data_IF_607317322578
#
_entry.id   IF_607317322578
#
_cell.length_a   1.000
_cell.length_b   1.000
_cell.length_c   1.000
_cell.angle_alpha   90.00
_cell.angle_beta   90.00
_cell.angle_gamma   90.00
#
_symmetry.space_group_name_H-M   'P 1'
#
loop_
_entity.id
_entity.type
_entity.pdbx_description
1 polymer ?
#
# COMPACT_ATOMS: atom_id res chain seq x y z
N UNK A 1 -0.94 -12.45 -25.50
CA UNK A 1 -1.11 -12.12 -23.96
C UNK A 1 -2.61 -11.54 -23.73
N UNK A 2 -3.66 -12.55 -23.87
CA UNK A 2 -5.02 -12.02 -23.23
C UNK A 2 -5.13 -11.01 -22.36
N UNK A 3 -5.06 -10.13 -22.10
CA UNK A 3 -5.22 -9.35 -20.67
C UNK A 3 -7.15 -9.51 -20.55
N UNK A 4 -7.02 -10.41 -19.57
CA UNK A 4 -8.55 -10.13 -18.55
C UNK A 4 -9.11 -9.00 -18.80
N UNK A 5 -10.44 -9.17 -18.63
CA UNK A 5 -11.29 -7.61 -18.37
C UNK A 5 -11.16 -6.94 -16.74
N UNK A 6 -9.93 -8.27 -16.03
CA UNK A 6 -9.76 -7.66 -14.67
C UNK A 6 -8.63 -7.13 -14.78
N UNK A 7 -7.89 -5.96 -14.05
CA UNK A 7 -6.93 -5.17 -13.78
C UNK A 7 -5.88 -6.13 -13.25
N UNK A 8 -4.86 -5.91 -13.51
CA UNK A 8 -3.34 -6.61 -13.17
C UNK A 8 -2.98 -6.04 -12.34
N UNK A 9 -2.89 -7.36 -11.22
CA UNK A 9 -2.31 -6.82 -9.64
C UNK A 9 -0.38 -7.55 -9.87
N UNK A 10 0.22 -6.29 -9.64
CA UNK A 10 1.52 -5.76 -9.67
C UNK A 10 2.34 -6.02 -8.15
N UNK A 11 3.12 -7.09 -7.77
CA UNK A 11 3.52 -7.31 -6.88
C UNK A 11 5.20 -6.91 -6.35
N UNK A 12 5.60 -5.74 -5.82
CA UNK A 12 7.03 -5.62 -5.82
C UNK A 12 7.68 -5.58 -4.40
N UNK A 13 8.25 -6.75 -4.09
CA UNK A 13 8.89 -6.76 -3.34
C UNK A 13 10.23 -7.22 -2.63
N UNK A 14 11.01 -6.50 -1.80
CA UNK A 14 12.31 -7.08 -1.48
C UNK A 14 12.58 -6.75 -0.06
N UNK A 15 14.03 -6.32 0.30
CA UNK A 15 14.13 -5.49 1.45
C UNK A 15 14.54 -4.55 1.74
N UNK A 16 14.17 -4.22 3.21
CA UNK A 16 14.03 -2.70 3.39
C UNK A 16 15.72 -2.12 2.99
N UNK A 17 15.39 -0.79 2.08
CA UNK A 17 16.37 0.30 1.58
C UNK A 17 16.60 -0.19 0.12
N UNK A 18 15.99 -1.33 -0.65
CA UNK A 18 16.40 -1.69 -2.44
C UNK A 18 15.79 -1.05 -2.94
N UNK A 19 14.69 0.17 -2.41
CA UNK A 19 14.41 1.37 -3.21
C UNK A 19 13.12 0.92 -4.01
N UNK A 20 12.14 0.11 -3.20
CA UNK A 20 10.66 -0.27 -3.57
C UNK A 20 9.93 1.26 -4.06
N UNK A 21 10.49 2.37 -3.00
CA UNK A 21 9.60 3.60 -2.77
C UNK A 21 9.73 4.40 -3.81
N UNK A 22 11.12 4.40 -4.33
CA UNK A 22 11.19 4.98 -5.61
C UNK A 22 10.59 4.55 -6.82
N UNK A 23 10.22 3.51 -6.70
CA UNK A 23 9.93 2.40 -8.15
C UNK A 23 8.20 3.16 -8.25
N UNK A 24 7.80 3.49 -6.96
CA UNK A 24 6.59 3.78 -6.73
C UNK A 24 6.20 5.38 -7.39
N UNK A 25 7.34 5.85 -6.43
CA UNK A 25 7.57 7.38 -7.05
C UNK A 25 7.53 7.56 -8.73
N UNK A 26 8.34 7.09 -9.08
CA UNK A 26 9.08 7.32 -10.25
C UNK A 26 7.92 6.75 -11.32
N UNK A 27 7.16 6.06 -11.24
CA UNK A 27 5.56 5.25 -11.97
C UNK A 27 5.02 6.11 -12.03
N UNK A 28 4.04 6.73 -10.69
CA UNK A 28 3.29 7.72 -10.42
C UNK A 28 3.56 8.79 -11.35
N UNK A 29 4.80 9.17 -11.20
CA UNK A 29 5.12 10.66 -11.93
C UNK A 29 5.35 10.67 -13.56
N UNK A 30 4.96 9.44 -14.26
CA UNK A 30 4.88 9.39 -15.84
C UNK A 30 3.39 9.48 -16.24
N UNK A 31 3.55 10.25 -17.12
CA UNK A 31 1.99 10.64 -17.76
C UNK A 31 1.45 9.29 -18.58
N UNK A 32 0.07 9.28 -18.10
CA UNK A 32 -0.24 8.21 -19.21
C UNK A 32 -0.82 6.52 -18.72
N UNK A 33 0.35 6.58 -17.52
CA UNK A 33 -0.10 5.69 -16.73
C UNK A 33 -1.68 5.07 -16.41
N UNK A 34 -2.11 3.64 -15.81
CA UNK A 34 -3.12 3.37 -15.65
C UNK A 34 -3.09 2.36 -14.71
N UNK A 35 -2.04 2.81 -13.75
CA UNK A 35 -1.95 1.74 -12.06
C UNK A 35 -2.62 3.14 -10.89
N UNK A 36 -3.35 1.79 -9.87
CA UNK A 36 -3.49 2.63 -8.95
C UNK A 36 -3.02 1.93 -7.54
N UNK A 37 -2.50 2.88 -6.50
CA UNK A 37 -1.70 1.98 -5.86
C UNK A 37 -2.44 1.88 -4.59
N UNK A 38 -1.97 0.38 -3.74
CA UNK A 38 -2.75 -0.26 -2.60
C UNK A 38 -2.47 0.69 -1.59
N UNK A 39 -3.19 1.22 -1.02
CA UNK A 39 -2.81 2.36 0.49
C UNK A 39 -2.81 1.05 1.31
N UNK A 40 -1.45 1.13 2.54
CA UNK A 40 -1.73 0.03 3.82
C UNK A 40 -2.49 0.96 4.89
N UNK A 41 -2.87 0.05 5.39
CA UNK A 41 -2.91 0.90 6.71
C UNK A 41 -1.89 0.33 7.87
N UNK A 42 -1.72 1.28 8.97
CA UNK A 42 -0.52 1.13 9.86
C UNK A 42 -1.24 1.70 11.48
N UNK A 43 -0.73 1.18 12.34
CA UNK A 43 -1.05 1.25 13.80
C UNK A 43 0.02 3.09 14.18
N UNK A 44 0.88 2.89 13.79
CA UNK A 44 2.01 3.94 14.05
C UNK A 44 1.50 5.13 13.58
N UNK A 45 1.93 6.42 14.31
CA UNK A 45 1.21 7.82 14.16
C UNK A 45 2.20 8.20 12.63
N UNK A 46 1.39 8.93 12.05
CA UNK A 46 1.33 9.65 10.82
C UNK A 46 3.05 10.67 10.98
N UNK A 47 3.94 10.80 10.15
CA UNK A 47 5.18 11.35 10.74
C UNK A 47 4.57 12.59 9.83
N UNK A 48 5.58 13.71 10.02
CA UNK A 48 5.55 15.09 9.26
C UNK A 48 5.39 15.48 7.54
N UNK A 49 4.32 15.80 7.08
CA UNK A 49 4.00 15.46 5.76
C UNK A 49 3.02 14.30 5.61
N UNK A 50 3.09 13.28 5.99
CA UNK A 50 2.99 12.12 5.57
C UNK A 50 1.15 12.44 5.95
N UNK A 51 0.28 12.20 5.06
CA UNK A 51 -1.36 11.89 4.83
C UNK A 51 -2.00 10.66 4.92
N UNK A 52 -2.99 11.14 5.45
CA UNK A 52 -3.83 9.79 5.58
C UNK A 52 -4.54 9.50 4.22
N UNK A 53 -4.91 8.29 3.86
CA UNK A 53 -5.34 8.24 2.61
C UNK A 53 -4.64 8.14 1.46
N UNK A 54 -3.32 8.32 1.61
CA UNK A 54 -2.17 8.47 0.66
C UNK A 54 -1.07 8.35 0.77
N UNK A 55 -0.77 8.30 1.78
CA UNK A 55 1.08 7.26 2.29
C UNK A 55 0.31 6.16 3.42
N UNK A 56 -0.19 6.26 3.89
CA UNK A 56 -1.44 4.78 4.30
C UNK A 56 -2.46 5.33 5.13
N UNK A 57 -3.57 4.56 5.50
CA UNK A 57 -4.64 4.52 6.09
C UNK A 57 -4.25 4.51 8.06
N UNK A 58 -4.30 5.76 8.59
CA UNK A 58 -3.40 5.69 9.79
C UNK A 58 -4.67 5.38 10.66
N UNK A 59 -4.97 4.35 11.77
CA UNK A 59 -5.83 3.73 12.44
C UNK A 59 -5.25 3.08 13.57
N UNK A 60 -5.79 3.25 15.05
CA UNK A 60 -5.73 2.96 15.87
C UNK A 60 -5.65 1.64 16.25
N UNK A 61 -4.73 0.59 17.26
CA UNK A 61 -4.20 -0.61 17.37
C UNK A 61 -5.92 -1.68 17.59
N UNK A 62 -6.61 -1.22 17.89
CA UNK A 62 -7.84 -1.61 18.15
C UNK A 62 -8.71 -2.21 16.80
N UNK A 63 -8.90 -0.94 16.01
CA UNK A 63 -9.49 -0.91 14.98
C UNK A 63 -8.88 -1.93 13.94
N UNK A 64 -7.31 -2.00 13.78
CA UNK A 64 -6.34 -2.70 13.11
C UNK A 64 -6.90 -3.65 13.43
N UNK A 65 -6.82 -4.26 14.84
CA UNK A 65 -6.96 -6.14 15.21
C UNK A 65 -8.31 -6.41 15.00
N UNK A 66 -9.63 -5.51 14.89
CA UNK A 66 -10.92 -5.65 14.24
C UNK A 66 -10.68 -6.16 12.89
N UNK A 67 -10.31 -5.80 12.00
CA UNK A 67 -9.85 -5.92 10.76
C UNK A 67 -9.02 -7.17 10.33
N UNK A 68 -8.47 -7.38 11.14
CA UNK A 68 -7.78 -8.68 11.07
C UNK A 68 -8.73 -9.78 11.42
N UNK A 69 -9.46 -9.43 12.51
CA UNK A 69 -10.72 -10.73 13.02
C UNK A 69 -11.77 -10.91 11.76
N UNK A 70 -11.87 -9.84 10.61
CA UNK A 70 -12.70 -9.61 9.54
C UNK A 70 -12.09 -10.12 8.45
N UNK A 71 -11.42 -10.77 8.15
CA UNK A 71 -10.61 -11.14 7.40
C UNK A 71 -10.51 -10.01 6.14
N UNK A 72 -9.93 -8.60 6.25
CA UNK A 72 -10.09 -7.43 5.99
C UNK A 72 -8.57 -7.51 4.88
N UNK A 73 -7.38 -8.09 5.11
CA UNK A 73 -6.39 -8.28 4.71
C UNK A 73 -5.91 -8.76 3.94
N UNK A 74 -5.23 -8.60 2.52
CA UNK A 74 -4.68 -10.07 2.23
C UNK A 74 -3.49 -10.00 2.60
N UNK A 75 -2.07 -9.19 3.09
CA UNK A 75 -1.43 -9.74 3.65
C UNK A 75 -1.10 -8.58 5.15
N UNK A 76 -0.66 -8.87 6.10
CA UNK A 76 0.15 -7.69 7.54
C UNK A 76 1.13 -8.82 8.10
N UNK A 77 1.82 -7.47 8.83
CA UNK A 77 2.76 -8.01 9.86
C UNK A 77 2.42 -7.22 11.40
N UNK A 78 3.66 -7.70 12.11
CA UNK A 78 3.74 -7.07 13.50
C UNK A 78 5.21 -7.56 13.63
N UNK A 79 5.62 -6.03 13.18
CA UNK A 79 7.34 -5.89 14.25
C UNK A 79 6.42 -4.73 15.39
#
# INVERSE_FOLDING_TARGET
MKLHKKGLMVVISGPSGVGKGQIKKTLFKRKGHNFVYSVSMTTRSPRLGEKNGVDYFFVDKPYFKKKIKENYFLEYNYF
#
